data_IF_928856354810
#
_entry.id   IF_928856354810
#
_cell.length_a   1.000
_cell.length_b   1.000
_cell.length_c   1.000
_cell.angle_alpha   90.00
_cell.angle_beta   90.00
_cell.angle_gamma   90.00
#
_symmetry.space_group_name_H-M   'P 1'
#
loop_
_entity.id
_entity.type
_entity.pdbx_description
1 polymer ?
#
# COMPACT_ATOMS: atom_id res chain seq x y z
N UNK A 1 -8.38 -24.52 -8.09
CA UNK A 1 -9.32 -24.93 -6.21
C UNK A 1 -8.24 -25.88 -5.68
N UNK A 2 -8.15 -27.10 -6.57
CA UNK A 2 -7.69 -28.31 -5.35
C UNK A 2 -5.98 -28.18 -4.91
N UNK A 3 -5.20 -27.15 -5.13
CA UNK A 3 -3.93 -26.55 -4.65
C UNK A 3 -3.75 -25.82 -3.52
N UNK A 4 -5.19 -24.59 -3.42
CA UNK A 4 -5.29 -24.06 -2.54
C UNK A 4 -5.86 -24.37 -1.48
N UNK A 5 -6.66 -26.37 -1.42
CA UNK A 5 -7.09 -26.76 -0.32
C UNK A 5 -6.05 -27.63 0.31
N UNK A 6 -4.96 -28.17 -0.42
CA UNK A 6 -3.80 -28.87 -0.12
C UNK A 6 -2.71 -27.68 0.58
N UNK A 7 -2.67 -26.44 0.29
CA UNK A 7 -1.69 -25.50 0.94
C UNK A 7 -2.41 -25.31 2.30
N UNK A 8 -4.16 -25.19 2.59
CA UNK A 8 -4.59 -25.29 3.38
C UNK A 8 -4.96 -26.16 4.73
N UNK A 9 -4.17 -27.27 4.14
CA UNK A 9 -4.62 -28.31 4.86
C UNK A 9 -2.83 -28.45 5.09
N UNK A 10 -1.73 -28.70 4.67
CA UNK A 10 -0.55 -28.17 4.85
C UNK A 10 -0.13 -26.81 5.91
N UNK A 11 -0.86 -25.94 6.47
CA UNK A 11 -0.92 -24.91 7.16
C UNK A 11 -1.60 -25.51 8.30
N UNK A 12 -2.86 -25.96 7.95
CA UNK A 12 -3.21 -26.79 9.20
C UNK A 12 -2.01 -27.32 10.29
N UNK A 13 -2.03 -28.78 9.17
CA UNK A 13 -0.60 -29.50 9.55
C UNK A 13 0.08 -29.05 10.35
N UNK A 14 1.06 -27.89 9.91
CA UNK A 14 2.09 -26.74 10.25
C UNK A 14 1.91 -26.26 11.75
N UNK A 15 0.18 -25.33 11.53
CA UNK A 15 -0.35 -24.93 13.01
C UNK A 15 -0.31 -26.19 14.07
N UNK A 16 -0.98 -27.14 13.87
CA UNK A 16 -1.02 -28.50 15.03
C UNK A 16 0.42 -29.14 15.34
N UNK A 17 1.39 -28.88 14.20
CA UNK A 17 2.71 -29.48 15.04
C UNK A 17 3.21 -28.03 15.84
N UNK A 18 3.53 -26.80 15.49
CA UNK A 18 3.68 -25.91 16.24
C UNK A 18 3.27 -25.75 17.64
N UNK A 19 1.57 -26.14 17.35
CA UNK A 19 1.38 -26.55 18.81
C UNK A 19 1.82 -27.71 19.83
N UNK A 20 2.09 -28.77 19.33
CA UNK A 20 2.69 -30.42 19.54
C UNK A 20 4.02 -29.54 19.95
N UNK A 21 5.02 -29.07 19.69
CA UNK A 21 6.11 -28.79 20.18
C UNK A 21 5.93 -27.23 21.34
N UNK A 22 4.84 -26.74 21.08
CA UNK A 22 4.71 -25.66 22.20
C UNK A 22 4.47 -26.39 23.43
N UNK A 23 3.96 -27.68 23.48
CA UNK A 23 3.46 -28.41 24.59
C UNK A 23 4.92 -29.61 25.12
N UNK A 24 5.83 -29.26 24.15
CA UNK A 24 6.80 -30.03 24.29
C UNK A 24 8.15 -29.72 25.52
N UNK A 25 9.23 -30.54 25.78
CA UNK A 25 9.89 -30.32 27.32
C UNK A 25 10.42 -28.93 27.28
N UNK A 26 10.67 -28.14 28.70
CA UNK A 26 11.22 -26.87 28.37
C UNK A 26 12.20 -26.76 27.39
N UNK A 27 13.27 -27.69 27.19
CA UNK A 27 14.52 -27.23 26.38
C UNK A 27 14.10 -27.11 25.21
N UNK A 28 13.02 -27.80 24.78
CA UNK A 28 12.68 -27.86 22.94
C UNK A 28 12.07 -26.48 23.30
N UNK A 29 11.20 -26.11 24.14
CA UNK A 29 10.68 -24.89 23.64
C UNK A 29 11.64 -23.74 23.50
N UNK A 30 12.44 -23.83 24.78
CA UNK A 30 13.69 -22.95 24.72
C UNK A 30 14.57 -22.78 22.69
N UNK A 31 14.55 -24.40 22.51
CA UNK A 31 15.07 -23.69 21.30
C UNK A 31 14.66 -23.44 19.79
N UNK A 32 13.30 -23.51 19.88
CA UNK A 32 12.21 -23.23 19.46
C UNK A 32 11.86 -21.62 19.41
N UNK A 33 11.71 -21.15 20.19
CA UNK A 33 12.22 -19.61 20.85
C UNK A 33 13.35 -19.13 20.10
N UNK A 34 14.69 -19.81 20.55
CA UNK A 34 15.46 -19.14 19.31
C UNK A 34 15.50 -19.39 18.13
N UNK A 35 14.77 -20.48 17.41
CA UNK A 35 15.03 -20.54 16.05
C UNK A 35 13.67 -19.45 15.43
N UNK A 36 12.73 -19.21 16.12
CA UNK A 36 11.62 -18.10 16.25
C UNK A 36 12.36 -17.17 15.61
N UNK A 37 12.78 -16.43 17.10
CA UNK A 37 13.59 -15.22 17.14
C UNK A 37 14.60 -14.82 16.02
N UNK A 38 15.52 -16.07 15.29
CA UNK A 38 16.42 -15.77 14.73
C UNK A 38 15.67 -15.67 13.11
N UNK A 39 14.91 -16.46 12.79
CA UNK A 39 14.35 -16.82 11.64
C UNK A 39 13.65 -15.09 11.46
N UNK A 40 12.82 -14.76 12.53
CA UNK A 40 12.08 -13.28 12.45
C UNK A 40 13.19 -12.25 12.31
N UNK A 41 14.46 -12.31 13.17
CA UNK A 41 15.46 -11.19 12.61
C UNK A 41 16.09 -11.41 11.60
N UNK A 42 16.39 -12.76 10.91
CA UNK A 42 16.62 -12.48 9.30
C UNK A 42 15.40 -11.89 8.40
N UNK A 43 14.13 -12.45 8.94
CA UNK A 43 13.18 -11.74 7.59
C UNK A 43 13.14 -10.04 7.69
N UNK A 44 13.16 -9.58 9.32
CA UNK A 44 13.24 -8.15 8.98
C UNK A 44 14.24 -7.53 8.49
N UNK A 45 15.74 -7.90 8.61
CA UNK A 45 16.51 -7.73 8.28
C UNK A 45 16.68 -7.40 6.68
N UNK A 46 15.59 -8.50 6.03
CA UNK A 46 15.95 -8.41 4.65
C UNK A 46 14.83 -7.58 4.03
N UNK A 47 13.33 -7.48 5.06
CA UNK A 47 12.55 -6.33 4.60
C UNK A 47 13.18 -4.95 4.61
N UNK A 48 14.56 -4.88 5.88
CA UNK A 48 14.66 -3.52 5.79
C UNK A 48 15.84 -3.01 4.59
N UNK A 49 16.55 -4.08 4.27
CA UNK A 49 17.56 -3.96 3.09
C UNK A 49 16.30 -3.95 1.78
N UNK A 50 15.71 -4.24 1.82
CA UNK A 50 14.57 -4.01 0.14
C UNK A 50 13.71 -2.58 0.51
N UNK A 51 13.48 -2.38 1.77
CA UNK A 51 12.95 -0.57 1.82
C UNK A 51 14.06 0.08 1.87
N UNK A 52 15.16 0.02 2.33
CA UNK A 52 16.52 1.36 1.74
C UNK A 52 16.64 1.17 0.49
N UNK A 53 16.61 0.08 0.00
CA UNK A 53 16.92 0.17 -1.80
C UNK A 53 15.53 1.01 -2.58
N UNK A 54 14.42 0.71 -2.06
CA UNK A 54 13.11 1.04 -2.58
C UNK A 54 13.13 2.82 -2.08
N UNK A 55 14.12 3.23 -0.38
CA UNK A 55 14.55 4.75 -0.69
C UNK A 55 15.37 5.33 -1.91
N UNK A 56 16.43 4.66 -2.12
CA UNK A 56 17.46 4.92 -2.76
C UNK A 56 17.19 5.06 -3.87
N UNK A 57 16.36 4.62 -5.21
CA UNK A 57 15.49 4.58 -6.40
C UNK A 57 14.90 5.14 -6.68
N UNK A 58 14.35 5.83 -5.86
CA UNK A 58 13.22 7.26 -5.55
C UNK A 58 14.63 8.53 -5.87
N UNK A 59 14.78 8.93 -6.58
CA UNK A 59 15.57 10.39 -7.20
C UNK A 59 14.91 10.99 -8.23
N UNK A 60 14.44 11.47 -7.47
CA UNK A 60 13.44 12.58 -8.19
C UNK A 60 12.32 13.97 -6.96
N UNK A 61 12.93 14.79 -7.71
CA UNK A 61 12.57 16.28 -6.80
C UNK A 61 10.89 16.75 -6.77
N UNK A 62 9.83 15.91 -7.03
CA UNK A 62 8.46 16.55 -7.46
C UNK A 62 8.06 16.15 -6.35
N UNK A 63 6.98 16.73 -6.29
CA UNK A 63 6.64 16.94 -4.70
C UNK A 63 5.54 15.54 -4.31
N UNK A 64 5.25 14.48 -5.47
CA UNK A 64 5.06 13.39 -4.84
C UNK A 64 5.85 12.45 -5.16
N UNK A 65 7.05 12.36 -5.39
CA UNK A 65 8.10 11.48 -5.32
C UNK A 65 8.96 11.85 -3.59
N UNK A 66 8.89 13.10 -2.86
CA UNK A 66 8.78 13.27 -2.08
C UNK A 66 7.64 12.99 -0.59
N UNK A 67 6.73 12.71 -0.85
CA UNK A 67 5.53 12.19 -0.16
C UNK A 67 5.26 10.54 -0.33
N UNK A 68 6.10 9.83 -1.24
CA UNK A 68 6.31 8.48 -1.19
C UNK A 68 7.74 8.11 -0.77
N UNK A 69 9.12 9.18 -0.63
CA UNK A 69 9.99 8.83 0.26
C UNK A 69 9.62 8.98 2.21
N UNK A 70 8.84 10.18 1.83
CA UNK A 70 8.83 9.95 3.24
C UNK A 70 7.83 8.88 3.87
N UNK A 71 6.87 8.59 3.41
CA UNK A 71 6.21 6.98 3.97
C UNK A 71 7.43 6.15 3.85
N UNK A 72 7.99 5.46 2.66
CA UNK A 72 8.66 4.56 2.93
C UNK A 72 9.68 4.37 3.92
N UNK A 73 10.70 5.99 4.22
CA UNK A 73 11.44 6.01 6.06
C UNK A 73 10.48 5.87 6.42
N UNK A 74 9.27 6.03 7.00
CA UNK A 74 8.48 6.10 7.72
C UNK A 74 8.37 4.55 8.73
N UNK A 75 8.21 3.86 7.39
CA UNK A 75 8.10 2.22 7.29
C UNK A 75 8.98 1.78 7.93
N UNK A 76 10.24 2.16 7.32
CA UNK A 76 11.66 1.60 7.53
C UNK A 76 12.23 1.66 8.84
N UNK A 77 11.76 3.09 9.46
CA UNK A 77 12.21 3.04 10.74
C UNK A 77 11.42 2.60 11.88
N UNK A 78 9.98 2.26 11.89
CA UNK A 78 9.06 1.12 12.50
C UNK A 78 9.66 -0.04 12.48
N UNK A 79 9.87 -0.87 11.13
CA UNK A 79 10.24 -1.89 11.24
C UNK A 79 11.91 -1.98 11.85
N UNK A 80 12.84 -1.02 11.79
CA UNK A 80 13.87 -0.86 12.72
C UNK A 80 13.76 -0.60 13.75
N UNK A 81 12.95 0.16 14.25
CA UNK A 81 12.69 0.19 16.02
C UNK A 81 12.17 -1.19 16.28
N UNK A 82 11.10 -2.12 15.76
CA UNK A 82 10.71 -3.17 16.44
C UNK A 82 11.83 -4.11 16.00
N UNK A 83 12.65 -3.96 15.30
CA UNK A 83 14.41 -5.16 15.28
C UNK A 83 15.00 -4.59 17.00
N UNK A 84 15.36 -3.49 16.61
CA UNK A 84 15.98 -2.86 17.87
C UNK A 84 15.70 -2.59 18.98
N UNK A 85 14.03 -2.70 19.62
CA UNK A 85 13.30 -3.25 20.52
C UNK A 85 13.20 -4.40 20.45
N UNK A 86 13.76 -5.70 20.38
CA UNK A 86 13.83 -6.70 20.82
C UNK A 86 12.95 -6.61 22.30
N UNK A 87 11.24 -6.43 22.07
CA UNK A 87 10.80 -6.59 22.95
C UNK A 87 11.19 -8.22 24.11
N UNK A 88 12.18 -7.76 25.23
CA UNK A 88 12.10 -8.16 26.31
C UNK A 88 10.71 -8.96 26.42
N UNK A 89 10.61 -10.15 25.95
CA UNK A 89 10.14 -11.10 26.79
C UNK A 89 9.79 -11.33 28.45
N UNK A 90 9.06 -9.85 28.85
CA UNK A 90 8.79 -10.17 30.01
C UNK A 90 7.93 -11.51 30.00
N UNK A 91 8.57 -12.22 30.89
CA UNK A 91 7.65 -13.56 31.18
C UNK A 91 6.33 -13.15 31.79
N UNK A 92 5.21 -13.05 30.90
CA UNK A 92 3.97 -13.29 31.51
C UNK A 92 3.79 -14.01 32.77
N UNK A 93 3.89 -13.31 33.94
CA UNK A 93 3.29 -14.47 34.99
C UNK A 93 1.59 -14.30 34.73
N UNK A 94 0.96 -15.11 34.71
CA UNK A 94 -0.41 -14.90 35.52
C UNK A 94 -1.54 -14.87 34.31
N UNK A 95 -2.36 -15.82 34.55
CA UNK A 95 -4.16 -15.70 34.33
C UNK A 95 -4.69 -16.73 33.24
N UNK A 96 -5.69 -16.90 33.03
CA UNK A 96 -6.32 -18.18 34.36
C UNK A 96 -7.68 -18.80 33.37
N UNK A 97 -7.35 -20.38 33.98
CA UNK A 97 -9.28 -20.77 33.86
C UNK A 97 -10.05 -20.62 32.91
N UNK A 98 -9.87 -21.81 32.00
CA UNK A 98 -10.92 -22.64 31.42
C UNK A 98 -10.67 -23.88 31.49
N UNK A 99 -11.53 -24.51 32.77
CA UNK A 99 -12.28 -26.07 32.95
C UNK A 99 -12.22 -26.58 31.41
N UNK A 100 -11.37 -27.37 30.94
CA UNK A 100 -12.07 -28.55 30.33
C UNK A 100 -10.95 -29.80 30.69
N UNK A 101 -12.30 -30.63 31.34
CA UNK A 101 -11.97 -31.86 31.58
C UNK A 101 -11.30 -32.70 30.11
N UNK A 102 -10.50 -33.52 30.07
CA UNK A 102 -10.39 -34.48 28.96
C UNK A 102 -9.26 -35.27 30.24
N UNK A 103 -10.11 -36.84 30.10
CA UNK A 103 -9.71 -37.95 30.58
C UNK A 103 -8.52 -38.20 30.10
N UNK A 104 -7.26 -38.50 30.42
CA UNK A 104 -6.42 -39.82 29.82
C UNK A 104 -6.25 -41.02 30.57
N UNK A 105 -7.04 -41.78 30.20
CA UNK A 105 -6.88 -43.81 30.56
C UNK A 105 -5.72 -43.76 30.05
N UNK A 106 -4.57 -43.29 30.67
CA UNK A 106 -3.13 -44.38 30.41
C UNK A 106 -2.79 -44.78 32.07
N UNK A 107 -2.54 -45.57 32.30
CA UNK A 107 -2.71 -46.07 33.16
C UNK A 107 -0.54 -46.10 33.54
N UNK A 108 -0.61 -45.19 34.32
CA UNK A 108 1.06 -45.23 34.97
C UNK A 108 1.22 -45.56 35.92
N UNK A 109 1.58 -46.60 36.15
CA UNK A 109 1.79 -47.80 37.31
C UNK A 109 2.48 -47.44 38.01
N UNK A 110 2.51 -46.28 38.83
CA UNK A 110 3.42 -46.10 39.49
C UNK A 110 2.96 -46.97 41.32
N UNK A 111 3.96 -47.75 41.75
CA UNK A 111 3.86 -48.14 42.79
C UNK A 111 3.94 -49.93 43.07
N UNK A 112 4.60 -50.32 43.04
CA UNK A 112 5.32 -51.42 44.27
C UNK A 112 5.91 -51.16 44.73
N UNK A 113 5.99 -51.71 45.97
CA UNK A 113 6.55 -50.65 47.55
C UNK A 113 7.86 -51.28 47.34
N UNK A 114 9.00 -50.57 47.52
CA UNK A 114 10.14 -50.88 48.05
C UNK A 114 10.29 -51.43 49.54
N UNK A 115 10.06 -52.63 50.09
CA UNK A 115 10.62 -52.78 51.90
C UNK A 115 10.98 -52.43 52.33
N UNK A 116 10.71 -51.55 53.18
CA UNK A 116 11.94 -50.99 54.38
C UNK A 116 13.87 -51.41 54.44
N UNK A 117 14.22 -50.49 54.10
CA UNK A 117 15.51 -50.84 53.98
C UNK A 117 16.50 -50.83 55.28
N UNK A 118 16.24 -51.51 56.31
CA UNK A 118 17.21 -51.41 57.25
C UNK A 118 18.12 -50.61 57.05
N UNK A 119 19.02 -49.55 57.35
CA UNK A 119 20.63 -48.91 57.51
C UNK A 119 21.35 -50.09 57.26
N UNK A 120 22.26 -50.36 56.11
CA UNK A 120 23.06 -50.94 55.43
C UNK A 120 24.29 -50.20 56.13
N UNK A 121 25.13 -50.74 56.61
CA UNK A 121 26.83 -50.40 57.00
C UNK A 121 27.39 -49.80 56.06
N UNK A 122 28.37 -48.89 55.94
CA UNK A 122 28.91 -48.53 54.95
C UNK A 122 30.62 -50.16 55.26
N UNK A 123 30.59 -50.97 54.29
CA UNK A 123 31.32 -51.60 54.05
C UNK A 123 31.09 -52.69 53.60
N UNK A 124 30.93 -52.83 52.36
CA UNK A 124 31.13 -53.73 51.32
C UNK A 124 30.04 -53.61 49.97
N UNK A 125 30.18 -52.83 49.04
CA UNK A 125 29.63 -52.85 48.00
C UNK A 125 30.88 -52.91 47.59
N UNK A 126 30.71 -54.61 46.63
CA UNK A 126 31.62 -55.39 45.88
C UNK A 126 31.84 -54.88 44.66
N UNK A 127 33.37 -54.41 44.00
CA UNK A 127 33.51 -53.79 42.70
C UNK A 127 32.92 -54.68 41.47
N UNK A 128 32.20 -55.81 41.85
CA UNK A 128 31.25 -56.36 40.96
C UNK A 128 30.02 -55.65 40.69
N UNK A 129 29.26 -55.20 41.66
CA UNK A 129 27.95 -54.62 41.63
C UNK A 129 28.12 -53.06 40.87
N UNK A 130 29.55 -52.68 41.20
CA UNK A 130 29.59 -51.37 40.41
C UNK A 130 30.11 -51.55 39.09
N UNK A 131 30.74 -52.55 38.45
CA UNK A 131 31.12 -53.00 36.95
C UNK A 131 29.62 -53.34 36.46
N UNK A 132 28.49 -53.96 37.02
CA UNK A 132 27.21 -53.80 36.06
C UNK A 132 26.77 -53.11 36.05
N UNK A 133 26.73 -51.67 37.09
CA UNK A 133 26.13 -50.44 37.01
C UNK A 133 26.31 -49.90 36.10
N UNK A 134 28.22 -49.98 35.73
CA UNK A 134 28.69 -48.95 35.15
C UNK A 134 28.14 -49.36 33.72
N UNK A 135 28.37 -51.01 33.44
CA UNK A 135 28.07 -51.31 32.26
C UNK A 135 26.43 -51.17 31.65
N UNK A 136 26.12 -51.19 32.57
CA UNK A 136 24.10 -51.02 32.18
C UNK A 136 24.24 -49.44 31.87
N UNK A 137 24.84 -48.27 32.24
CA UNK A 137 25.14 -46.74 31.95
C UNK A 137 25.52 -46.35 30.58
N UNK A 138 26.52 -47.27 30.46
CA UNK A 138 27.19 -47.96 28.90
C UNK A 138 26.62 -48.27 27.93
N UNK A 139 25.41 -49.40 28.43
CA UNK A 139 24.93 -49.87 27.01
C UNK A 139 23.29 -48.89 27.24
N UNK A 140 23.33 -48.04 28.23
CA UNK A 140 21.73 -47.11 28.04
C UNK A 140 22.97 -45.88 27.13
N UNK A 141 23.73 -45.30 27.24
CA UNK A 141 24.66 -44.05 26.19
C UNK A 141 24.55 -44.63 25.05
N UNK A 142 25.12 -45.85 24.39
CA UNK A 142 24.95 -46.45 23.30
C UNK A 142 24.14 -46.11 22.84
N UNK A 143 22.79 -46.89 23.11
CA UNK A 143 21.57 -46.88 22.90
C UNK A 143 20.95 -45.14 22.49
N UNK A 144 20.87 -44.36 23.47
CA UNK A 144 20.85 -42.84 23.14
C UNK A 144 21.78 -42.38 22.15
N UNK A 145 22.76 -42.26 21.89
CA UNK A 145 23.68 -41.84 21.14
C UNK A 145 23.16 -42.22 19.72
N UNK A 146 22.63 -43.84 19.24
CA UNK A 146 21.99 -44.05 18.17
C UNK A 146 21.03 -43.77 17.31
N UNK A 147 19.76 -43.55 18.93
CA UNK A 147 18.80 -42.27 18.37
C UNK A 147 18.86 -41.49 17.97
N UNK A 148 20.07 -40.06 18.74
CA UNK A 148 20.73 -39.20 18.32
C UNK A 148 21.15 -39.17 16.75
N UNK A 149 21.72 -40.18 16.53
CA UNK A 149 22.60 -39.92 15.24
C UNK A 149 21.68 -39.86 13.89
N UNK A 150 20.19 -41.20 14.29
CA UNK A 150 19.16 -41.24 13.30
C UNK A 150 17.99 -40.46 13.46
N UNK A 151 17.98 -39.40 14.26
CA UNK A 151 17.06 -38.15 14.38
C UNK A 151 17.84 -37.47 13.54
N UNK A 152 19.49 -36.96 13.82
CA UNK A 152 19.89 -35.69 12.80
C UNK A 152 19.93 -36.43 11.75
N UNK A 153 20.46 -37.60 11.39
CA UNK A 153 19.87 -37.84 9.79
C UNK A 153 18.83 -38.15 9.32
N UNK A 154 17.40 -38.19 9.29
CA UNK A 154 16.34 -37.75 9.52
C UNK A 154 15.67 -36.23 9.43
N UNK A 155 16.68 -35.45 10.42
CA UNK A 155 16.50 -34.08 10.59
C UNK A 155 17.26 -33.71 9.60
N UNK A 156 18.28 -33.59 8.26
CA UNK A 156 18.70 -33.31 7.62
C UNK A 156 18.39 -33.37 5.95
N UNK A 157 17.62 -35.16 5.99
CA UNK A 157 17.23 -35.21 5.13
C UNK A 157 15.87 -34.63 5.09
N UNK A 158 15.15 -34.29 5.99
CA UNK A 158 13.93 -33.28 5.91
C UNK A 158 13.86 -31.87 5.80
N UNK A 159 15.82 -31.14 6.10
CA UNK A 159 15.87 -30.23 5.58
C UNK A 159 16.39 -29.92 4.45
N UNK A 160 16.72 -30.46 3.81
CA UNK A 160 16.52 -31.00 2.41
C UNK A 160 15.88 -30.94 1.28
N UNK A 161 14.76 -31.57 1.82
CA UNK A 161 13.78 -31.54 1.30
C UNK A 161 12.80 -30.57 1.33
N UNK A 162 13.00 -29.50 2.53
CA UNK A 162 12.14 -28.22 2.71
C UNK A 162 12.61 -27.33 1.91
N UNK A 163 14.12 -27.42 1.38
CA UNK A 163 14.63 -26.73 0.64
C UNK A 163 14.24 -26.73 -0.63
N UNK A 164 14.37 -27.85 -1.16
CA UNK A 164 13.69 -28.32 -2.53
C UNK A 164 12.37 -27.71 -3.19
N UNK A 165 11.53 -27.91 -1.78
CA UNK A 165 10.27 -27.29 -1.97
C UNK A 165 10.34 -25.66 -2.00
N UNK A 166 11.04 -25.35 -1.17
CA UNK A 166 11.01 -23.95 -1.51
C UNK A 166 11.87 -23.07 -2.59
N UNK A 167 12.71 -24.05 -3.03
CA UNK A 167 13.36 -23.53 -4.65
C UNK A 167 11.69 -23.47 -5.91
N UNK A 168 11.22 -24.88 -5.27
CA UNK A 168 10.02 -25.24 -6.23
C UNK A 168 9.23 -24.30 -6.78
N UNK A 169 8.84 -23.41 -4.96
CA UNK A 169 7.92 -22.45 -4.93
C UNK A 169 8.89 -20.95 -5.47
N UNK A 170 9.85 -21.03 -5.37
CA UNK A 170 10.44 -19.57 -5.98
C UNK A 170 10.14 -19.68 -7.16
N UNK A 171 10.41 -20.73 -8.25
CA UNK A 171 10.57 -21.13 -9.85
C UNK A 171 8.54 -21.40 -9.90
N UNK A 172 8.28 -21.22 -9.63
CA UNK A 172 6.51 -20.94 -9.95
C UNK A 172 6.56 -19.83 -10.03
N UNK A 173 6.65 -19.08 -8.43
CA UNK A 173 6.19 -17.71 -8.41
C UNK A 173 7.28 -17.13 -9.73
N UNK A 174 8.04 -17.32 -9.95
CA UNK A 174 8.62 -16.43 -11.81
C UNK A 174 8.04 -17.04 -12.33
N UNK A 175 7.48 -18.29 -12.53
CA UNK A 175 6.66 -18.64 -13.68
C UNK A 175 5.59 -18.07 -13.98
N UNK A 176 5.11 -17.34 -13.01
CA UNK A 176 3.68 -16.71 -13.04
C UNK A 176 3.75 -15.09 -12.51
N UNK A 177 4.65 -14.75 -11.76
CA UNK A 177 4.98 -13.44 -12.22
C UNK A 177 5.45 -12.84 -13.03
N UNK A 178 5.89 -13.46 -13.89
CA UNK A 178 6.62 -12.83 -15.07
C UNK A 178 6.02 -12.84 -16.04
N UNK A 179 4.56 -13.72 -16.53
CA UNK A 179 3.78 -13.41 -17.58
C UNK A 179 2.39 -12.54 -17.43
N UNK A 180 2.36 -12.51 -15.87
CA UNK A 180 1.37 -11.71 -15.37
C UNK A 180 1.67 -10.08 -15.61
N UNK A 181 3.34 -9.87 -14.98
CA UNK A 181 3.91 -8.90 -15.42
C UNK A 181 4.20 -8.28 -16.87
N UNK A 182 4.07 -9.04 -17.66
CA UNK A 182 4.31 -8.67 -19.30
C UNK A 182 3.03 -8.03 -19.33
N UNK A 183 1.59 -9.08 -19.01
CA UNK A 183 0.48 -8.56 -19.28
C UNK A 183 0.27 -6.86 -19.27
N UNK A 184 0.53 -6.71 -17.47
CA UNK A 184 0.23 -5.64 -17.12
C UNK A 184 1.01 -4.77 -17.55
N UNK A 185 2.26 -4.68 -18.13
CA UNK A 185 2.82 -3.85 -18.76
C UNK A 185 2.32 -3.61 -20.38
N UNK A 186 2.19 -4.62 -21.15
CA UNK A 186 1.44 -4.08 -22.12
C UNK A 186 -0.36 -3.70 -22.53
N UNK A 187 -0.95 -3.89 -21.17
CA UNK A 187 -1.93 -2.97 -21.06
C UNK A 187 -2.02 -1.75 -20.80
N UNK A 188 -0.64 -1.52 -20.07
CA UNK A 188 -0.81 -0.13 -19.31
C UNK A 188 -0.10 0.40 -20.85
N UNK A 189 0.79 -0.17 -21.72
CA UNK A 189 1.40 0.53 -22.88
C UNK A 189 -0.37 0.79 -23.80
N UNK A 190 -1.29 0.12 -24.11
CA UNK A 190 -1.84 0.30 -24.87
C UNK A 190 -3.11 1.50 -24.05
N UNK A 191 -2.99 1.97 -22.51
CA UNK A 191 -4.11 2.61 -22.25
C UNK A 191 -2.98 4.61 -22.56
N UNK A 192 -1.73 4.02 -22.19
CA UNK A 192 -0.91 5.37 -22.03
C UNK A 192 -1.39 5.81 -23.89
N UNK A 193 -0.95 4.77 -24.76
CA UNK A 193 -1.02 5.29 -26.53
C UNK A 193 -2.65 5.54 -26.30
N UNK A 194 -3.53 5.19 -25.80
CA UNK A 194 -5.07 5.64 -25.78
C UNK A 194 -5.04 7.14 -25.71
N UNK A 195 -4.34 7.04 -24.35
CA UNK A 195 -4.78 8.49 -23.58
C UNK A 195 -3.72 9.77 -24.81
N UNK A 196 -3.05 9.16 -24.89
CA UNK A 196 -2.10 10.21 -25.97
C UNK A 196 -2.70 10.16 -27.28
N UNK A 197 -3.71 9.37 -27.74
CA UNK A 197 -4.40 9.79 -29.02
C UNK A 197 -5.66 10.82 -28.41
N UNK A 198 -6.22 10.54 -27.49
CA UNK A 198 -7.47 11.77 -26.62
C UNK A 198 -7.00 13.02 -26.88
N UNK A 199 -5.72 12.84 -25.71
CA UNK A 199 -5.26 14.78 -25.88
C UNK A 199 -4.59 14.98 -27.35
N UNK A 200 -4.21 14.25 -28.30
CA UNK A 200 -4.19 15.35 -29.39
C UNK A 200 -5.62 15.20 -30.22
N UNK A 201 -6.36 14.71 -30.27
CA UNK A 201 -7.55 14.73 -30.83
C UNK A 201 -8.38 16.16 -29.46
N UNK A 202 -8.30 16.17 -28.30
CA UNK A 202 -8.58 17.09 -27.65
C UNK A 202 -8.10 18.78 -27.92
N UNK A 203 -6.71 18.41 -28.35
CA UNK A 203 -6.02 19.65 -28.61
C UNK A 203 -6.17 20.39 -29.91
N UNK A 204 -6.77 19.27 -30.59
CA UNK A 204 -6.96 20.10 -32.10
C UNK A 204 -8.45 20.73 -32.25
N UNK A 205 -9.03 19.69 -31.00
CA UNK A 205 -11.05 20.54 -30.82
C UNK A 205 -10.67 22.15 -30.11
N UNK A 206 -9.72 22.13 -29.21
CA UNK A 206 -9.58 22.86 -28.49
C UNK A 206 -8.30 24.95 -29.51
N UNK A 207 -7.80 24.07 -30.04
CA UNK A 207 -7.85 24.66 -31.33
C UNK A 207 -8.74 25.54 -32.22
N UNK A 208 -9.83 24.75 -32.86
CA UNK A 208 -10.81 24.71 -33.85
C UNK A 208 -11.58 25.80 -32.88
N UNK A 209 -12.07 25.29 -31.52
CA UNK A 209 -12.48 26.43 -30.47
C UNK A 209 -11.87 27.94 -30.81
N UNK A 210 -10.98 28.11 -30.07
CA UNK A 210 -9.98 29.23 -29.99
C UNK A 210 -9.99 30.45 -31.12
N UNK A 211 -9.79 29.27 -32.53
CA UNK A 211 -9.89 30.03 -33.84
C UNK A 211 -11.71 30.67 -33.94
N UNK A 212 -12.56 29.91 -33.62
CA UNK A 212 -13.82 30.26 -34.15
C UNK A 212 -13.86 31.64 -32.76
N UNK A 213 -13.61 31.26 -31.79
CA UNK A 213 -14.15 32.49 -30.74
C UNK A 213 -12.96 33.98 -31.01
N UNK A 214 -11.59 33.63 -31.74
CA UNK A 214 -11.45 34.74 -31.70
C UNK A 214 -11.72 35.56 -33.92
N UNK A 215 -12.53 34.86 -34.19
CA UNK A 215 -13.43 35.54 -35.15
C UNK A 215 -14.49 36.11 -34.69
N UNK A 216 -15.22 35.30 -33.99
CA UNK A 216 -16.53 36.05 -32.98
C UNK A 216 -15.85 37.47 -32.25
N UNK A 217 -14.98 36.90 -31.83
CA UNK A 217 -14.04 38.73 -30.92
C UNK A 217 -13.82 40.07 -31.70
N UNK A 218 -13.44 39.13 -33.14
CA UNK A 218 -13.46 39.95 -34.27
C UNK A 218 -13.92 40.83 -34.41
N UNK A 219 -15.28 40.30 -34.84
CA UNK A 219 -16.45 40.80 -35.38
C UNK A 219 -17.50 41.28 -34.14
N UNK A 220 -17.06 41.66 -33.37
CA UNK A 220 -17.65 41.85 -32.30
C UNK A 220 -16.79 43.33 -32.05
N UNK A 221 -15.78 43.24 -32.53
CA UNK A 221 -14.67 44.62 -32.27
C UNK A 221 -15.51 45.32 -33.14
N UNK A 222 -15.66 44.46 -34.48
CA UNK A 222 -15.96 45.46 -35.32
C UNK A 222 -17.44 45.89 -35.98
N UNK A 223 -18.17 45.10 -35.22
CA UNK A 223 -19.81 45.93 -34.55
C UNK A 223 -19.76 46.50 -33.51
N UNK A 224 -18.58 46.91 -32.71
CA UNK A 224 -18.65 48.11 -32.08
C UNK A 224 -18.26 49.62 -32.10
N UNK A 225 -17.04 49.23 -33.00
CA UNK A 225 -16.58 49.72 -34.08
C UNK A 225 -18.02 51.19 -34.79
N UNK A 226 -18.43 50.08 -35.58
CA UNK A 226 -19.52 50.09 -36.71
C UNK A 226 -20.65 50.96 -35.88
N UNK A 227 -21.43 50.61 -34.43
CA UNK A 227 -22.10 50.68 -33.47
C UNK A 227 -21.53 52.11 -33.05
N UNK A 228 -20.64 52.72 -32.64
CA UNK A 228 -20.20 53.86 -32.25
C UNK A 228 -20.00 54.63 -33.57
N UNK A 229 -19.71 54.66 -34.94
CA UNK A 229 -19.88 55.46 -35.92
C UNK A 229 -21.42 55.49 -36.15
N UNK A 230 -22.15 54.43 -36.33
CA UNK A 230 -23.54 55.14 -36.59
C UNK A 230 -24.02 56.20 -35.55
N UNK A 231 -23.28 55.96 -33.96
CA UNK A 231 -24.13 56.89 -33.14
C UNK A 231 -23.83 58.10 -32.94
N UNK A 232 -22.36 58.08 -33.27
CA UNK A 232 -22.08 59.39 -34.25
C UNK A 232 -22.78 60.21 -35.14
N UNK A 233 -23.01 59.29 -36.24
CA UNK A 233 -23.73 59.64 -37.52
C UNK A 233 -25.41 60.27 -37.09
N UNK A 234 -25.95 59.67 -35.96
CA UNK A 234 -27.37 59.84 -35.90
C UNK A 234 -27.40 60.98 -35.09
N UNK A 235 -26.22 60.99 -34.40
CA UNK A 235 -25.99 62.58 -33.45
C UNK A 235 -26.15 63.58 -34.14
N UNK A 236 -25.41 63.58 -34.92
CA UNK A 236 -24.94 64.55 -36.14
C UNK A 236 -26.01 64.64 -37.22
N UNK A 237 -26.82 63.68 -37.73
CA UNK A 237 -28.51 64.26 -38.83
C UNK A 237 -29.45 64.82 -37.22
N UNK A 238 -29.34 64.45 -35.99
CA UNK A 238 -30.59 64.95 -35.23
C UNK A 238 -29.65 66.73 -34.93
N UNK A 239 -28.59 67.24 -34.88
CA UNK A 239 -28.26 68.50 -35.01
C UNK A 239 -28.76 68.81 -36.36
N UNK A 240 -28.76 68.58 -37.70
CA UNK A 240 -28.86 69.08 -38.62
C UNK A 240 -30.41 68.71 -38.80
N UNK A 241 -31.41 68.29 -38.21
CA UNK A 241 -32.70 68.33 -38.09
C UNK A 241 -33.23 69.68 -37.04
N UNK A 242 -32.44 69.61 -36.06
CA UNK A 242 -32.98 70.66 -35.66
C UNK A 242 -32.27 71.87 -35.93
N UNK A 243 -31.05 72.30 -36.96
CA UNK A 243 -31.39 73.51 -37.79
C UNK A 243 -32.21 73.85 -38.53
N UNK A 244 -32.70 72.75 -39.40
CA UNK A 244 -33.32 72.88 -40.15
C UNK A 244 -34.85 73.12 -39.43
N UNK A 245 -35.31 72.88 -38.56
CA UNK A 245 -36.38 73.24 -37.71
C UNK A 245 -36.52 74.54 -37.17
N UNK A 246 -34.97 75.21 -36.76
CA UNK A 246 -34.74 76.71 -36.29
C UNK A 246 -35.01 77.42 -37.40
N UNK A 247 -34.72 77.00 -38.78
CA UNK A 247 -34.75 77.62 -39.72
C UNK A 247 -36.08 77.56 -40.45
N UNK A 248 -36.88 76.89 -40.24
CA UNK A 248 -38.56 77.01 -40.77
C UNK A 248 -39.21 78.21 -39.33
N UNK A 249 -38.66 77.70 -38.53
CA UNK A 249 -39.73 78.66 -37.55
C UNK A 249 -39.24 80.36 -36.95
N UNK A 250 -37.61 80.67 -37.37
CA UNK A 250 -37.17 82.04 -37.93
C UNK A 250 -37.84 82.39 -39.18
N UNK A 251 -37.98 81.50 -40.32
CA UNK A 251 -39.19 82.06 -41.44
C UNK A 251 -40.33 82.43 -41.02
N UNK A 252 -41.11 81.40 -40.70
CA UNK A 252 -42.62 81.59 -40.38
C UNK A 252 -42.75 82.62 -39.50
N UNK A 253 -41.93 83.11 -38.60
CA UNK A 253 -41.65 84.48 -37.51
C UNK A 253 -41.55 85.64 -38.05
N UNK A 254 -40.61 85.39 -39.43
CA UNK A 254 -40.61 86.95 -39.79
C UNK A 254 -41.69 87.10 -40.86
N UNK A 255 -42.24 85.96 -41.64
CA UNK A 255 -43.50 86.27 -42.52
C UNK A 255 -45.18 86.36 -41.47
N UNK A 256 -44.82 86.08 -40.09
CA UNK A 256 -46.05 86.74 -39.76
C UNK A 256 -46.16 88.39 -38.82
N UNK A 257 -44.41 88.15 -38.63
CA UNK A 257 -43.85 89.67 -37.91
C UNK A 257 -44.61 90.99 -39.65
N UNK A 258 -43.80 90.44 -40.52
CA UNK A 258 -44.19 91.29 -42.09
C UNK A 258 -45.86 91.16 -42.44
N UNK A 259 -46.64 90.25 -41.82
CA UNK A 259 -48.00 90.00 -42.32
C UNK A 259 -48.54 91.29 -41.14
N UNK A 260 -47.85 91.40 -39.82
CA UNK A 260 -48.36 91.98 -38.57
C UNK A 260 -48.34 93.43 -39.24
N UNK A 261 -47.24 93.81 -39.70
CA UNK A 261 -46.65 95.38 -40.04
C UNK A 261 -47.05 95.90 -41.35
N UNK A 262 -47.55 94.98 -42.58
CA UNK A 262 -48.94 95.39 -43.19
C UNK A 262 -50.05 95.87 -42.68
N UNK A 263 -50.53 94.69 -42.06
CA UNK A 263 -52.00 95.09 -41.27
C UNK A 263 -52.11 96.24 -40.61
N UNK A 264 -51.15 96.25 -39.62
CA UNK A 264 -50.69 97.65 -38.85
C UNK A 264 -50.61 99.02 -40.33
N UNK A 265 -50.10 98.80 -40.73
CA UNK A 265 -49.91 99.87 -41.87
C UNK A 265 -51.34 100.01 -42.59
N UNK A 266 -52.11 99.26 -42.87
CA UNK A 266 -53.47 99.14 -43.28
C UNK A 266 -53.81 99.55 -42.79
N UNK A 267 -54.24 99.93 -41.08
CA UNK A 267 -55.27 100.28 -40.24
C UNK A 267 -54.72 102.24 -40.02
N UNK A 268 -53.71 102.08 -40.36
CA UNK A 268 -53.14 103.79 -39.82
C UNK A 268 -53.36 104.76 -41.12
N UNK A 269 -53.56 104.29 -42.03
CA UNK A 269 -54.68 104.97 -43.42
C UNK A 269 -55.97 105.16 -43.59
#
# INVERSE_FOLDING_TARGET
MKLLERKQQELQRVSTEIQILSRGNPQQQRKCARLLYISWQKISNFRLDELKKQIETIGGDTGSAKKKRKKLEKEYEEVREKVGKGEEMKESEGANDSTLSIQTDENIYLGEQQPEVKPIHKDQFGVYEQIRATDGVEERMLKRKKIVSESEDVFTLRIASLRGIEKDIGNMIERIASPAIIKFEEELRLIRKRSIKDIRLLKIEIAKLEKRLNEINYNCRTCESSMAKMNLTTKRMLFDLIGFVVYILRNALYLVARIRDLLVSQNEN
#
